data_IF_505266690820
#
_entry.id   IF_505266690820
#
_cell.length_a   1.000
_cell.length_b   1.000
_cell.length_c   1.000
_cell.angle_alpha   90.00
_cell.angle_beta   90.00
_cell.angle_gamma   90.00
#
_symmetry.space_group_name_H-M   'P 1'
#
loop_
_entity.id
_entity.type
_entity.pdbx_description
1 polymer ?
#
# COMPACT_ATOMS: atom_id res chain seq x y z
N UNK A 1 -18.05 -20.98 -16.54
CA UNK A 1 -17.34 -21.26 -16.01
C UNK A 1 -16.66 -20.25 -15.21
N UNK A 2 -16.96 -20.62 -13.75
CA UNK A 2 -16.56 -20.33 -12.74
C UNK A 2 -14.97 -19.83 -12.71
N UNK A 3 -14.93 -18.40 -12.94
CA UNK A 3 -13.40 -17.49 -12.24
C UNK A 3 -13.24 -17.85 -11.21
N UNK A 4 -12.24 -18.77 -10.76
CA UNK A 4 -11.70 -19.71 -9.96
C UNK A 4 -10.43 -18.43 -9.10
N UNK A 5 -11.37 -17.33 -8.34
CA UNK A 5 -10.71 -16.67 -7.98
C UNK A 5 -9.00 -17.03 -7.57
N UNK A 6 -7.67 -17.11 -7.80
CA UNK A 6 -6.63 -17.45 -7.47
C UNK A 6 -6.21 -16.85 -6.26
N UNK A 7 -6.17 -18.14 -5.28
CA UNK A 7 -5.87 -17.51 -3.45
C UNK A 7 -4.70 -16.14 -3.94
N UNK A 8 -5.12 -15.40 -3.39
CA UNK A 8 -3.87 -14.24 -2.63
C UNK A 8 -3.32 -14.50 -1.51
N UNK A 9 -2.03 -15.47 -1.83
CA UNK A 9 -0.76 -15.68 -0.85
C UNK A 9 -0.53 -15.10 -0.30
N UNK A 10 0.38 -15.19 0.89
CA UNK A 10 0.88 -14.20 1.76
C UNK A 10 1.92 -13.73 1.14
N UNK A 11 1.94 -11.98 1.05
CA UNK A 11 2.95 -11.40 0.09
C UNK A 11 4.21 -11.41 0.93
N UNK A 12 5.47 -11.35 0.47
CA UNK A 12 6.82 -10.55 1.23
C UNK A 12 6.21 -9.11 1.37
N UNK A 13 5.64 -8.37 0.53
CA UNK A 13 6.20 -7.00 1.02
C UNK A 13 4.97 -6.89 0.75
N UNK A 14 4.33 -5.42 1.56
CA UNK A 14 3.35 -4.75 1.62
C UNK A 14 3.20 -3.51 0.93
N UNK A 15 2.67 -2.83 -0.12
CA UNK A 15 2.60 -1.67 -0.12
C UNK A 15 1.33 -0.73 -0.12
N UNK A 16 1.19 0.28 0.52
CA UNK A 16 -0.53 1.17 0.73
C UNK A 16 -0.06 2.49 0.22
N UNK A 17 -0.90 2.82 -0.36
CA UNK A 17 -1.12 4.19 -1.17
C UNK A 17 -1.84 5.02 -0.03
N UNK A 18 -1.42 6.53 -0.03
CA UNK A 18 -1.84 7.30 0.89
C UNK A 18 -3.46 7.13 1.06
N UNK A 19 -4.20 7.01 0.20
CA UNK A 19 -5.63 6.90 0.37
C UNK A 19 -5.95 5.52 1.48
N UNK A 20 -5.73 4.77 1.32
CA UNK A 20 -5.85 3.09 2.09
C UNK A 20 -5.07 3.42 3.32
N UNK A 21 -4.12 4.19 3.18
CA UNK A 21 -3.31 4.74 4.80
C UNK A 21 -3.85 5.62 5.70
N UNK A 22 -4.49 6.14 5.15
CA UNK A 22 -5.19 6.86 6.20
C UNK A 22 -6.87 6.32 6.79
N UNK A 23 -7.54 6.16 5.65
CA UNK A 23 -8.45 5.17 5.83
C UNK A 23 -8.33 3.54 6.91
N UNK A 24 -7.17 3.27 7.14
CA UNK A 24 -6.70 2.24 7.56
C UNK A 24 -6.38 2.53 9.02
N UNK A 25 -5.78 4.11 9.36
CA UNK A 25 -5.25 4.35 10.32
C UNK A 25 -6.68 4.73 11.47
N UNK A 26 -7.70 5.58 10.64
CA UNK A 26 -8.60 6.56 10.87
C UNK A 26 -9.95 4.80 11.89
N UNK A 27 -9.37 3.71 11.63
CA UNK A 27 -10.14 3.20 11.75
C UNK A 27 -9.63 1.98 12.33
N UNK A 28 -8.07 1.92 13.32
CA UNK A 28 -7.51 1.43 14.07
C UNK A 28 -7.15 -0.06 13.70
N UNK A 29 -6.71 0.13 12.09
CA UNK A 29 -6.51 -0.93 11.24
C UNK A 29 -5.50 -1.22 10.70
N UNK A 30 -4.25 -0.51 10.61
CA UNK A 30 -2.76 -0.45 10.43
C UNK A 30 -2.23 -1.56 10.96
N UNK A 31 -2.61 -2.40 11.96
CA UNK A 31 -1.85 -3.01 12.04
C UNK A 31 -2.52 -4.47 11.09
N UNK A 32 -3.10 -4.28 10.16
CA UNK A 32 -3.60 -5.49 9.05
C UNK A 32 -2.47 -5.74 8.01
N UNK A 33 -2.37 -4.59 8.15
CA UNK A 33 -0.76 -4.42 7.03
C UNK A 33 0.01 -5.55 7.16
N UNK A 34 -0.01 -5.52 8.75
CA UNK A 34 1.50 -6.58 9.09
C UNK A 34 1.10 -8.03 9.26
N UNK A 35 -0.49 -7.89 9.32
CA UNK A 35 -0.77 -9.57 9.85
C UNK A 35 -1.13 -9.99 8.31
N UNK A 36 -1.19 -9.55 6.95
CA UNK A 36 -1.71 -9.93 6.15
C UNK A 36 -0.53 -10.54 5.09
N UNK A 37 0.43 -9.56 5.50
CA UNK A 37 1.91 -9.74 4.50
C UNK A 37 3.07 -10.16 5.16
N UNK A 38 4.29 -9.71 5.07
CA UNK A 38 5.70 -9.78 5.83
C UNK A 38 6.21 -8.29 6.16
N UNK A 39 6.62 -7.43 4.92
CA UNK A 39 7.41 -6.59 5.23
C UNK A 39 6.20 -5.39 4.96
N UNK A 40 6.11 -4.17 5.47
CA UNK A 40 5.22 -3.05 5.15
C UNK A 40 6.13 -1.86 4.50
N UNK A 41 6.23 -1.52 3.07
CA UNK A 41 7.16 -0.73 2.33
C UNK A 41 5.85 0.85 2.24
N UNK A 42 6.39 1.43 2.65
CA UNK A 42 5.63 2.96 2.49
C UNK A 42 6.16 4.13 1.72
N UNK A 43 6.36 4.32 0.49
CA UNK A 43 7.23 5.23 0.21
C UNK A 43 7.22 6.52 0.85
N UNK A 44 8.30 7.28 0.20
CA UNK A 44 8.41 8.69 1.33
C UNK A 44 6.96 9.65 1.18
N UNK A 45 6.96 9.76 -0.43
CA UNK A 45 5.85 10.62 -0.80
C UNK A 45 4.21 10.58 -0.09
N UNK A 46 4.26 8.96 0.01
CA UNK A 46 3.01 8.95 1.02
C UNK A 46 3.24 9.13 1.89
N UNK A 47 4.14 8.53 3.12
CA UNK A 47 4.14 8.68 4.38
C UNK A 47 4.28 10.40 4.51
N UNK A 48 4.99 11.69 3.69
CA UNK A 48 4.58 12.79 3.49
C UNK A 48 3.39 13.12 3.10
N UNK A 49 2.51 12.62 2.47
CA UNK A 49 1.09 13.04 1.92
C UNK A 49 0.07 12.83 3.61
N UNK A 50 0.51 11.54 3.74
CA UNK A 50 -0.54 11.36 5.03
C UNK A 50 -0.05 11.64 6.29
N UNK A 51 1.03 12.82 6.57
CA UNK A 51 1.20 13.16 7.81
C UNK A 51 1.66 14.71 7.69
N UNK A 52 1.83 15.25 6.71
CA UNK A 52 1.93 16.76 6.20
C UNK A 52 1.46 18.05 6.98
N UNK A 53 -0.22 17.35 7.63
CA UNK A 53 -1.19 17.87 8.29
C UNK A 53 -1.40 17.67 8.98
N UNK A 54 -1.02 17.45 10.51
CA UNK A 54 -0.98 16.75 11.25
C UNK A 54 -2.70 16.97 12.19
N UNK A 55 -3.54 18.00 11.21
CA UNK A 55 -4.60 18.50 11.84
C UNK A 55 -6.04 17.35 11.35
N UNK A 56 -5.39 16.85 10.16
CA UNK A 56 -6.22 15.94 9.67
C UNK A 56 -6.50 14.29 10.36
N UNK A 57 -7.72 13.57 10.62
CA UNK A 57 -7.56 12.14 11.16
C UNK A 57 -7.08 11.62 10.46
N UNK A 58 -6.56 10.69 11.33
CA UNK A 58 -5.28 9.35 11.16
C UNK A 58 -3.91 10.11 11.00
N UNK A 59 -3.44 10.89 10.95
CA UNK A 59 -2.40 11.55 10.59
C UNK A 59 -1.34 11.44 11.62
N UNK A 60 -1.71 11.64 13.02
CA UNK A 60 -0.88 11.04 14.14
C UNK A 60 -0.45 9.44 14.48
N UNK A 61 -1.90 8.95 14.36
CA UNK A 61 -1.97 7.61 14.33
C UNK A 61 -1.04 7.02 13.21
N UNK A 62 -0.97 7.52 11.94
CA UNK A 62 0.12 7.07 10.54
C UNK A 62 1.60 7.44 11.40
N UNK A 63 1.80 8.76 11.78
CA UNK A 63 3.02 8.81 12.40
C UNK A 63 3.32 8.04 13.68
N UNK A 64 2.80 7.97 15.05
CA UNK A 64 2.93 7.33 15.73
C UNK A 64 3.23 5.47 15.43
N UNK A 65 2.77 5.28 14.80
CA UNK A 65 2.62 3.93 13.74
C UNK A 65 4.30 3.91 12.71
N UNK A 66 4.66 4.85 12.07
CA UNK A 66 5.79 4.62 11.32
C UNK A 66 7.00 4.72 11.91
N UNK A 67 6.76 5.65 13.09
CA UNK A 67 7.66 5.79 14.36
C UNK A 67 8.55 4.82 15.05
N UNK A 68 6.71 4.22 16.00
CA UNK A 68 7.44 2.50 15.96
C UNK A 68 7.84 1.48 15.23
N UNK A 69 7.23 1.43 13.96
CA UNK A 69 7.37 0.26 12.29
C UNK A 69 9.31 0.80 12.39
N UNK A 70 10.13 1.87 12.86
CA UNK A 70 11.19 2.11 12.51
C UNK A 70 12.01 2.07 13.35
N UNK A 71 11.53 1.91 14.39
CA UNK A 71 12.91 1.54 15.80
C UNK A 71 13.53 0.42 15.37
N UNK A 72 14.82 0.13 16.14
CA UNK A 72 15.17 -1.16 16.12
C UNK A 72 14.57 -1.90 16.79
N UNK A 73 14.36 -3.51 16.10
CA UNK A 73 14.02 -4.37 16.61
C UNK A 73 12.52 -4.61 17.12
N UNK A 74 12.02 -3.73 16.07
CA UNK A 74 10.30 -3.51 16.16
C UNK A 74 10.07 -5.22 15.54
N UNK A 75 8.84 -5.27 16.40
CA UNK A 75 8.14 -6.62 15.88
C UNK A 75 7.03 -6.36 14.84
N UNK A 76 6.65 -5.24 14.10
CA UNK A 76 6.45 -4.99 13.52
C UNK A 76 6.92 -3.56 12.29
N UNK A 77 7.93 -3.84 11.52
CA UNK A 77 9.12 -3.49 11.21
C UNK A 77 8.30 -2.57 9.79
N UNK A 78 7.71 -1.04 10.11
CA UNK A 78 7.85 -0.57 8.25
C UNK A 78 8.83 0.22 7.94
N UNK A 79 9.27 0.37 6.85
CA UNK A 79 10.21 0.78 5.64
C UNK A 79 9.83 2.22 5.02
N UNK A 80 10.13 3.10 5.90
CA UNK A 80 10.26 4.08 4.39
C UNK A 80 11.06 4.57 3.77
N UNK A 81 10.50 4.00 2.25
CA UNK A 81 11.52 4.22 1.09
C UNK A 81 11.63 5.39 0.75
N UNK A 82 13.03 5.85 0.60
CA UNK A 82 13.14 7.01 -0.22
C UNK A 82 12.63 6.75 -1.92
N UNK A 83 12.43 7.96 -2.26
CA UNK A 83 12.29 7.66 -3.61
C UNK A 83 12.74 9.36 -4.46
N UNK A 84 12.88 8.78 -5.61
CA UNK A 84 13.78 10.06 -6.55
C UNK A 84 12.66 11.25 -6.71
N UNK A 85 11.59 10.78 -6.67
CA UNK A 85 10.23 11.84 -6.53
C UNK A 85 10.05 12.47 -4.98
N UNK A 86 10.47 11.53 -4.20
CA UNK A 86 10.77 12.27 -2.67
C UNK A 86 11.36 13.77 -2.98
N UNK A 87 12.79 13.39 -3.34
CA UNK A 87 14.11 14.17 -3.81
C UNK A 87 13.57 15.28 -4.49
N UNK A 88 13.28 15.05 -5.71
CA UNK A 88 12.72 15.81 -6.37
C UNK A 88 11.71 17.31 -5.75
N UNK A 89 10.64 16.36 -5.26
CA UNK A 89 9.40 17.31 -4.22
C UNK A 89 10.26 18.05 -3.13
N UNK A 90 11.37 17.53 -2.26
CA UNK A 90 12.01 18.40 -1.56
C UNK A 90 12.67 19.34 -1.35
N UNK A 91 13.17 18.85 -2.61
CA UNK A 91 14.30 20.10 -4.01
C UNK A 91 13.08 21.17 -4.02
N UNK A 92 12.43 20.73 -4.95
CA UNK A 92 11.46 22.23 -5.10
C UNK A 92 10.35 22.82 -4.24
N UNK A 93 10.24 22.33 -2.72
CA UNK A 93 10.39 22.92 -1.67
C UNK A 93 11.01 23.95 -1.32
N UNK A 94 12.65 23.21 -1.52
CA UNK A 94 14.04 24.78 -0.85
C UNK A 94 13.65 26.19 -1.50
N UNK A 95 12.91 25.98 -3.16
CA UNK A 95 12.55 26.87 -3.96
C UNK A 95 11.30 27.72 -3.72
N UNK A 96 10.37 26.98 -3.44
CA UNK A 96 8.89 27.05 -3.21
C UNK A 96 8.29 26.28 -2.55
N UNK A 97 7.99 26.88 -1.16
CA UNK A 97 7.66 26.40 -0.04
C UNK A 97 5.58 26.07 -0.71
N UNK A 98 5.21 26.51 -0.86
CA UNK A 98 4.20 26.16 -1.47
C UNK A 98 3.91 25.06 -2.84
N UNK A 99 4.84 24.44 -2.98
CA UNK A 99 5.17 23.65 -4.04
C UNK A 99 3.91 22.44 -3.43
N UNK A 100 3.06 21.68 -4.48
CA UNK A 100 2.15 20.87 -4.03
C UNK A 100 2.50 19.10 -4.61
N UNK A 101 2.46 18.26 -3.85
CA UNK A 101 2.87 17.17 -3.93
C UNK A 101 1.79 16.18 -5.10
N UNK A 102 0.79 17.15 -6.16
CA UNK A 102 -0.23 15.76 -6.75
C UNK A 102 -0.25 14.86 -7.39
N UNK A 103 -0.58 14.04 -6.70
CA UNK A 103 -0.06 12.33 -7.13
C UNK A 103 1.11 11.48 -6.76
N UNK A 104 1.88 12.57 -5.95
CA UNK A 104 3.20 12.32 -5.73
C UNK A 104 3.54 11.11 -5.03
N UNK A 105 2.43 10.41 -4.01
CA UNK A 105 2.62 9.30 -3.73
C UNK A 105 2.54 8.12 -4.43
N UNK A 106 1.44 8.09 -5.44
CA UNK A 106 1.37 6.73 -6.61
C UNK A 106 2.69 6.65 -7.55
N UNK A 107 3.14 8.31 -7.76
CA UNK A 107 4.48 8.41 -8.85
C UNK A 107 5.75 7.61 -7.97
N UNK A 108 5.55 7.91 -6.51
CA UNK A 108 7.14 7.50 -5.90
C UNK A 108 6.38 6.15 -5.91
N UNK A 109 5.36 5.48 -5.38
CA UNK A 109 5.39 4.07 -5.59
C UNK A 109 5.72 3.40 -6.73
N UNK A 110 5.10 3.86 -8.01
CA UNK A 110 5.46 2.80 -9.50
C UNK A 110 7.27 3.39 -9.59
N UNK A 111 7.93 3.86 -9.13
CA UNK A 111 8.90 3.94 -9.06
C UNK A 111 9.64 3.26 -8.25
N UNK A 112 9.28 3.14 -7.08
CA UNK A 112 10.07 2.60 -6.08
C UNK A 112 10.10 0.76 -6.52
N UNK A 113 8.72 0.54 -6.88
CA UNK A 113 8.37 -0.76 -7.70
C UNK A 113 9.39 -0.93 -8.37
N UNK A 114 9.22 -0.10 -9.48
CA UNK A 114 10.14 -0.85 -11.03
C UNK A 114 11.54 -0.80 -10.19
N UNK A 115 11.95 -0.01 -9.60
CA UNK A 115 13.69 -0.47 -9.00
C UNK A 115 13.94 -1.59 -8.17
N UNK A 116 12.68 -2.16 -7.43
CA UNK A 116 12.40 -3.06 -6.85
C UNK A 116 12.31 -4.46 -7.21
N UNK A 117 11.35 -4.68 -8.50
CA UNK A 117 11.34 -5.61 -9.20
C UNK A 117 12.91 -5.99 -9.62
N UNK A 118 13.60 -5.00 -10.07
CA UNK A 118 14.62 -5.55 -10.98
C UNK A 118 16.05 -5.96 -10.09
N UNK A 119 15.97 -5.82 -8.82
CA UNK A 119 16.55 -6.62 -7.59
C UNK A 119 15.94 -7.82 -7.06
N UNK A 120 14.65 -8.04 -6.95
CA UNK A 120 13.79 -8.75 -6.26
C UNK A 120 12.59 -9.71 -7.18
N UNK A 121 13.09 -10.26 -8.47
CA UNK A 121 11.98 -10.66 -9.22
C UNK A 121 11.51 -11.65 -8.80
N UNK A 122 11.96 -12.73 -7.37
CA UNK A 122 11.64 -14.16 -7.05
C UNK A 122 10.21 -13.40 -6.05
N UNK A 123 10.62 -12.23 -5.24
CA UNK A 123 9.36 -12.17 -4.41
C UNK A 123 8.17 -11.51 -4.53
N UNK A 124 7.24 -11.75 -3.65
CA UNK A 124 5.75 -11.48 -4.31
C UNK A 124 5.11 -9.96 -3.75
N UNK A 125 4.43 -9.19 -4.19
CA UNK A 125 4.12 -7.86 -3.25
C UNK A 125 2.74 -8.06 -3.79
N UNK A 126 2.09 -7.11 -2.53
CA UNK A 126 0.17 -6.20 -2.51
C UNK A 126 0.48 -4.95 -2.36
N UNK A 127 -0.20 -4.35 -3.53
CA UNK A 127 -0.24 -3.29 -3.35
C UNK A 127 -2.00 -2.78 -2.86
N UNK A 128 -1.65 -1.81 -1.82
CA UNK A 128 -3.38 -1.53 -1.28
C UNK A 128 -3.67 -0.17 -1.83
N UNK A 129 -4.23 0.53 -2.60
CA UNK A 129 -4.92 1.91 -3.77
C UNK A 129 -6.40 1.90 -3.16
N UNK A 130 -6.33 3.14 -3.61
CA UNK A 130 -7.51 3.44 -3.61
C UNK A 130 -8.32 3.90 -4.71
N UNK A 131 -7.68 5.16 -5.76
CA UNK A 131 -7.65 5.42 -6.82
C UNK A 131 -6.27 5.31 -7.71
N UNK A 132 -6.33 5.52 -8.84
CA UNK A 132 -5.17 6.26 -9.46
C UNK A 132 -4.60 5.14 -10.68
N UNK A 133 -3.34 5.17 -11.30
CA UNK A 133 -2.84 4.65 -12.45
C UNK A 133 -1.71 3.71 -11.84
N UNK A 134 -1.74 2.93 -10.32
CA UNK A 134 -1.08 2.17 -10.22
C UNK A 134 -1.78 0.32 -10.55
N UNK A 135 -3.10 0.25 -11.12
CA UNK A 135 -3.45 -0.75 -11.89
C UNK A 135 -3.08 -0.44 -12.97
N UNK A 136 -3.32 0.23 -13.78
CA UNK A 136 -3.21 0.68 -15.43
C UNK A 136 -1.12 0.12 -15.47
N UNK A 137 -0.41 0.66 -14.69
CA UNK A 137 1.08 0.38 -14.15
C UNK A 137 1.27 -0.91 -14.60
N UNK A 138 0.62 -1.56 -13.46
CA UNK A 138 1.09 -2.94 -13.14
C UNK A 138 0.80 -3.69 -14.65
N UNK A 139 -0.40 -3.67 -14.64
CA UNK A 139 -0.92 -3.99 -16.10
C UNK A 139 0.07 -3.84 -17.86
N UNK A 140 0.31 -2.65 -17.64
CA UNK A 140 1.16 -2.17 -18.67
C UNK A 140 2.48 -2.75 -19.04
N UNK A 141 3.00 -2.24 -17.86
CA UNK A 141 4.59 -2.87 -17.67
C UNK A 141 4.45 -3.78 -18.04
N UNK A 142 4.00 -4.89 -17.43
CA UNK A 142 3.64 -6.85 -17.15
C UNK A 142 5.08 -6.83 -16.13
N UNK A 143 5.35 -6.42 -14.81
CA UNK A 143 6.27 -6.27 -13.89
C UNK A 143 6.63 -7.71 -13.88
N UNK A 144 7.81 -8.11 -13.65
CA UNK A 144 8.48 -9.61 -14.12
C UNK A 144 8.09 -10.18 -12.11
N UNK A 145 7.44 -9.80 -11.61
CA UNK A 145 7.34 -9.78 -9.92
C UNK A 145 5.81 -10.72 -9.81
N UNK A 146 5.26 -11.65 -8.79
CA UNK A 146 3.97 -11.60 -8.80
C UNK A 146 3.64 -10.39 -7.87
N UNK A 147 2.23 -9.79 -8.19
CA UNK A 147 2.03 -8.71 -8.17
C UNK A 147 0.20 -8.81 -7.77
N UNK A 148 0.10 -8.35 -6.39
CA UNK A 148 -1.82 -8.31 -6.75
C UNK A 148 -1.98 -6.71 -5.94
N UNK A 149 -3.23 -6.41 -6.39
CA UNK A 149 -3.18 -5.04 -6.18
C UNK A 149 -4.56 -4.91 -5.84
N UNK A 150 -5.00 -4.64 -4.83
CA UNK A 150 -6.22 -4.35 -4.27
C UNK A 150 -6.79 -3.05 -3.86
N UNK A 151 -8.21 -2.84 -3.70
CA UNK A 151 -8.84 -1.79 -3.48
C UNK A 151 -8.90 -1.50 -1.94
N UNK A 152 -8.88 -0.61 -1.36
CA UNK A 152 -8.86 -0.82 0.44
C UNK A 152 -9.90 -1.92 0.56
N UNK A 153 -11.29 -1.79 0.51
CA UNK A 153 -12.37 -2.94 0.34
C UNK A 153 -11.93 -4.03 -0.25
N UNK A 154 -11.11 -4.48 -1.24
CA UNK A 154 -11.09 -5.95 -1.12
C UNK A 154 -9.53 -6.13 -0.54
N UNK A 155 -8.83 -5.70 0.10
CA UNK A 155 -8.12 -5.34 1.26
C UNK A 155 -8.62 -6.39 2.32
N UNK A 156 -9.70 -5.33 3.11
CA UNK A 156 -10.64 -5.63 4.45
C UNK A 156 -11.33 -7.44 3.88
N UNK A 157 -11.22 -7.58 2.82
CA UNK A 157 -12.12 -8.81 2.78
C UNK A 157 -11.16 -9.91 2.53
N UNK A 158 -10.16 -9.71 2.47
CA UNK A 158 -9.03 -10.37 2.65
C UNK A 158 -8.63 -10.21 3.65
N UNK A 159 -8.70 -9.74 4.21
CA UNK A 159 -8.39 -10.25 6.30
C UNK A 159 -9.60 -10.84 6.78
N UNK A 160 -10.26 -10.56 6.03
CA UNK A 160 -11.93 -11.39 6.48
C UNK A 160 -11.56 -12.82 6.16
N UNK A 161 -11.33 -13.09 4.96
CA UNK A 161 -11.25 -14.52 4.08
C UNK A 161 -9.99 -15.07 5.19
N UNK A 162 -9.46 -14.24 5.53
CA UNK A 162 -8.28 -14.96 6.48
C UNK A 162 -8.48 -15.29 7.70
N UNK A 163 -9.32 -14.77 8.27
CA UNK A 163 -10.13 -14.88 9.57
C UNK A 163 -9.07 -13.79 10.88
N UNK A 164 -8.51 -13.19 9.93
CA UNK A 164 -7.87 -12.01 10.83
C UNK A 164 -8.88 -10.99 11.24
N UNK A 165 -9.73 -10.24 10.68
CA UNK A 165 -11.18 -9.81 10.96
C UNK A 165 -12.33 -10.72 10.96
N UNK A 166 -13.12 -10.27 11.89
CA UNK A 166 -14.70 -11.23 11.91
C UNK A 166 -15.80 -10.45 10.93
N UNK A 167 -15.49 -9.11 10.08
CA UNK A 167 -16.37 -8.53 9.17
C UNK A 167 -15.56 -7.25 8.62
N UNK A 168 -15.46 -7.72 7.49
CA UNK A 168 -14.82 -6.50 6.25
C UNK A 168 -16.04 -5.37 6.63
N UNK A 169 -16.69 -5.42 6.63
CA UNK A 169 -17.84 -5.19 5.98
C UNK A 169 -17.93 -3.81 7.45
N UNK A 170 -17.61 -4.27 8.75
CA UNK A 170 -17.39 -3.76 9.99
C UNK A 170 -16.52 -2.55 9.97
N UNK A 171 -15.09 -2.43 9.25
CA UNK A 171 -14.26 -1.78 9.00
C UNK A 171 -14.59 -0.84 7.97
N UNK A 172 -15.31 -1.37 7.02
CA UNK A 172 -15.87 -0.71 5.53
C UNK A 172 -17.07 0.32 6.16
N UNK A 173 -17.88 0.13 6.87
CA UNK A 173 -18.76 1.12 7.58
C UNK A 173 -17.75 1.97 8.14
N UNK A 174 -17.36 1.74 9.37
CA UNK A 174 -16.50 2.87 9.49
C UNK A 174 -15.60 3.78 9.27
N UNK A 175 -14.78 3.40 8.29
CA UNK A 175 -14.07 4.18 7.13
C UNK A 175 -15.28 4.89 6.46
N UNK A 176 -16.05 4.61 6.05
CA UNK A 176 -17.36 5.32 5.28
C UNK A 176 -17.64 6.71 5.87
N UNK A 177 -17.76 6.30 7.78
CA UNK A 177 -18.18 7.04 8.23
C UNK A 177 -17.62 8.48 8.51
N UNK A 178 -16.09 8.48 8.28
CA UNK A 178 -15.01 9.28 8.62
C UNK A 178 -14.63 9.67 7.16
N UNK A 179 -14.68 8.66 6.32
CA UNK A 179 -13.98 9.59 4.59
C UNK A 179 -15.43 8.84 3.53
N UNK A 180 -16.61 10.09 3.41
CA UNK A 180 -17.57 9.42 2.44
C UNK A 180 -17.39 9.42 1.27
N UNK A 181 -15.47 9.85 0.89
CA UNK A 181 -15.50 9.73 -0.30
C UNK A 181 -14.11 8.31 -0.56
N UNK A 182 -14.49 7.53 0.43
CA UNK A 182 -13.28 6.31 -0.02
C UNK A 182 -14.34 5.29 -1.34
N UNK A 183 -13.47 4.77 -1.86
CA UNK A 183 -13.98 4.23 -3.10
C UNK A 183 -14.67 2.55 -2.92
N UNK A 184 -15.85 2.57 -3.14
CA UNK A 184 -16.46 1.73 -2.50
C UNK A 184 -16.24 0.29 -3.30
N UNK A 185 -15.52 0.54 -4.18
CA UNK A 185 -15.30 -0.33 -5.33
C UNK A 185 -14.55 -1.61 -4.72
N UNK A 186 -15.30 -2.88 -4.65
CA UNK A 186 -14.32 -4.00 -4.49
C UNK A 186 -13.36 -4.28 -6.25
N UNK A 187 -11.98 -3.97 -5.96
CA UNK A 187 -11.82 -4.38 -7.46
C UNK A 187 -9.74 -5.06 -7.14
N UNK A 188 -9.90 -6.50 -7.38
CA UNK A 188 -8.49 -7.35 -7.46
C UNK A 188 -7.92 -7.68 -8.84
N UNK A 189 -6.69 -6.95 -8.65
CA UNK A 189 -6.25 -7.32 -9.71
C UNK A 189 -4.71 -8.28 -9.50
N UNK A 190 -4.47 -9.57 -10.58
CA UNK A 190 -3.31 -10.18 -10.06
C UNK A 190 -2.89 -10.63 -11.13
N UNK A 191 -0.78 -10.07 -11.48
CA UNK A 191 -0.50 -10.57 -12.08
C UNK A 191 0.69 -11.95 -11.37
N UNK A 192 0.61 -13.12 -11.92
CA UNK A 192 1.26 -13.92 -11.63
C UNK A 192 2.59 -14.73 -12.73
N UNK A 193 3.43 -15.08 -12.08
CA UNK A 193 4.70 -15.28 -12.86
C UNK A 193 4.24 -16.62 -12.98
N UNK A 194 4.46 -17.18 -14.19
CA UNK A 194 4.54 -18.97 -14.15
C UNK A 194 5.57 -19.55 -13.43
N UNK A 195 5.56 -20.23 -12.56
CA UNK A 195 6.07 -20.84 -11.45
C UNK A 195 7.62 -21.12 -12.45
N UNK A 196 8.17 -21.01 -12.65
CA UNK A 196 9.41 -21.45 -13.15
C UNK A 196 9.92 -22.95 -12.55
N UNK A 197 9.49 -24.10 -12.70
CA UNK A 197 9.78 -25.12 -11.87
C UNK A 197 11.33 -25.03 -11.51
N UNK A 198 11.57 -25.28 -10.38
CA UNK A 198 12.58 -25.37 -9.45
C UNK A 198 12.52 -26.71 -10.10
N UNK A 199 13.99 -27.14 -11.29
CA UNK A 199 14.33 -27.93 -12.47
C UNK A 199 15.53 -28.47 -10.78
N UNK A 200 15.07 -29.47 -10.42
CA UNK A 200 16.17 -30.16 -9.26
C UNK A 200 17.32 -29.84 -8.54
#
# INVERSE_FOLDING_TARGET
>A
MDDVETPIERPDVIVPDTGPLIHLAQTDALHLLHQIGGRVVVADMVAFEATQDMTKPGAQEIQDWLDAGQKPNSNAPVLVAPTEIGRLFATARTVDPTTRAKDSGELAIMQWLGNYVDYHSDASILIVYENGKIPRFVRETGLDMATDVLTTRAFLELAERRGIVSSAEDFWQRIVDVAPTANPQVATMSIRRPKQDRDT
#
